data_IF_766070253986
#
_entry.id   IF_766070253986
#
_cell.length_a   1.000
_cell.length_b   1.000
_cell.length_c   1.000
_cell.angle_alpha   90.00
_cell.angle_beta   90.00
_cell.angle_gamma   90.00
#
_symmetry.space_group_name_H-M   'P 1'
#
loop_
_entity.id
_entity.type
_entity.pdbx_description
1 polymer ?
#
# COMPACT_ATOMS: atom_id res chain seq x y z
N UNK A 1 15.10 4.12 -0.95
CA UNK A 1 14.13 3.80 -0.75
C UNK A 1 13.66 5.18 0.24
N UNK A 2 12.90 5.76 0.23
CA UNK A 2 12.70 7.20 0.79
C UNK A 2 11.87 6.92 2.13
N UNK A 3 12.44 6.46 3.09
CA UNK A 3 11.88 6.83 4.44
C UNK A 3 10.56 7.35 4.79
N UNK A 4 10.64 8.57 4.27
CA UNK A 4 9.27 9.29 3.75
C UNK A 4 8.14 8.72 3.28
N UNK A 5 8.15 8.18 2.18
CA UNK A 5 7.25 7.82 1.59
C UNK A 5 6.63 6.55 2.62
N UNK A 6 7.27 5.89 2.91
CA UNK A 6 6.59 4.61 4.26
C UNK A 6 6.16 5.67 5.76
N UNK A 7 6.40 6.53 6.27
CA UNK A 7 5.82 7.07 6.87
C UNK A 7 4.97 8.05 6.63
N UNK A 8 4.68 8.36 5.37
CA UNK A 8 3.47 8.95 4.70
C UNK A 8 2.33 7.75 4.63
N UNK A 9 2.52 7.21 3.60
CA UNK A 9 1.84 5.93 3.32
C UNK A 9 1.21 5.39 4.76
N UNK A 10 2.00 4.95 5.64
CA UNK A 10 1.77 4.62 7.16
C UNK A 10 0.56 5.30 7.74
N UNK A 11 0.95 6.85 7.62
CA UNK A 11 -0.26 7.29 8.87
C UNK A 11 -1.16 7.51 7.56
N UNK A 12 -1.22 7.78 5.90
CA UNK A 12 -2.64 7.95 5.59
C UNK A 12 -3.29 6.70 5.63
N UNK A 13 -2.64 5.65 5.68
CA UNK A 13 -3.72 4.33 5.79
C UNK A 13 -4.22 4.75 7.45
N UNK A 14 -3.54 4.88 8.30
CA UNK A 14 -4.11 4.76 9.48
C UNK A 14 -5.29 5.51 9.88
N UNK A 15 -4.76 7.15 9.29
CA UNK A 15 -5.88 8.02 8.81
C UNK A 15 -7.16 7.53 8.45
N UNK A 16 -6.79 6.88 6.98
CA UNK A 16 -7.73 6.59 6.48
C UNK A 16 -8.93 5.39 6.74
N UNK A 17 -8.30 4.45 7.99
CA UNK A 17 -8.99 3.09 8.91
C UNK A 17 -10.00 3.85 9.76
N UNK A 18 -9.95 5.44 10.43
CA UNK A 18 -11.13 5.88 11.50
C UNK A 18 -12.24 6.05 10.78
N UNK A 19 -12.05 6.65 9.55
CA UNK A 19 -13.17 7.25 8.42
C UNK A 19 -14.14 6.02 8.03
N UNK A 20 -13.41 4.46 7.59
CA UNK A 20 -14.04 3.13 7.18
C UNK A 20 -14.64 2.56 8.72
N UNK A 21 -14.21 3.08 9.67
CA UNK A 21 -14.60 2.40 10.86
C UNK A 21 -15.86 2.96 10.91
N UNK A 22 -15.89 4.25 11.30
CA UNK A 22 -16.77 4.95 11.37
C UNK A 22 -18.06 4.68 10.16
N UNK A 23 -17.90 4.37 9.19
CA UNK A 23 -18.56 3.97 8.08
C UNK A 23 -19.41 2.48 7.96
N UNK A 24 -18.92 2.04 9.07
CA UNK A 24 -18.99 0.28 9.33
C UNK A 24 -18.38 -0.34 8.24
N UNK A 25 -17.45 -0.07 7.68
CA UNK A 25 -16.53 -0.86 6.56
C UNK A 25 -15.97 -1.78 7.14
N UNK A 26 -15.98 -2.44 8.18
CA UNK A 26 -14.94 -2.92 9.29
C UNK A 26 -13.41 -3.98 8.31
N UNK A 27 -14.03 -4.77 7.42
CA UNK A 27 -13.14 -5.58 6.80
C UNK A 27 -11.88 -4.78 6.38
N UNK A 28 -12.72 -3.23 5.62
CA UNK A 28 -11.51 -2.38 5.10
C UNK A 28 -10.81 -1.74 5.21
N UNK A 29 -11.57 -1.47 7.00
CA UNK A 29 -10.32 -0.54 7.77
C UNK A 29 -9.44 -2.12 8.06
N UNK A 30 -9.76 -3.06 8.34
CA UNK A 30 -8.68 -4.23 8.70
C UNK A 30 -7.66 -3.84 7.82
N UNK A 31 -7.99 -3.98 6.16
CA UNK A 31 -6.82 -3.97 5.41
C UNK A 31 -5.83 -2.50 4.99
N UNK A 32 -6.61 -1.48 5.69
CA UNK A 32 -6.32 -0.09 5.65
C UNK A 32 -5.21 0.05 7.02
N UNK A 33 -5.77 -0.65 8.57
CA UNK A 33 -4.74 -0.91 9.73
C UNK A 33 -3.43 -1.76 8.67
N UNK A 34 -3.69 -2.94 8.12
CA UNK A 34 -2.60 -4.05 7.73
C UNK A 34 -2.13 -3.21 7.17
N UNK A 35 -2.33 -2.33 5.90
CA UNK A 35 -1.21 -1.63 5.23
C UNK A 35 -0.40 -0.23 5.71
N UNK A 36 -0.76 -0.12 7.01
CA UNK A 36 -0.61 1.03 7.54
C UNK A 36 0.46 0.41 8.06
N UNK A 37 0.15 -0.61 9.17
CA UNK A 37 1.86 -1.40 10.27
C UNK A 37 2.42 -2.01 9.14
N UNK A 38 2.31 -2.56 7.94
CA UNK A 38 3.46 -3.04 7.26
C UNK A 38 3.99 -2.19 6.57
N UNK A 39 3.29 -1.19 6.27
CA UNK A 39 4.49 0.45 5.74
C UNK A 39 5.23 0.76 6.82
N UNK A 40 4.75 0.83 8.05
CA UNK A 40 5.62 1.33 9.17
C UNK A 40 6.96 0.46 9.82
N UNK A 41 6.31 -1.06 9.52
CA UNK A 41 6.95 -2.16 9.83
C UNK A 41 8.29 -2.12 8.64
N UNK A 42 8.09 -1.03 7.34
CA UNK A 42 9.65 -0.84 7.07
C UNK A 42 10.40 -0.22 7.39
N UNK A 43 10.51 0.85 8.66
CA UNK A 43 11.62 1.40 9.16
C UNK A 43 11.57 0.62 10.30
N UNK A 44 11.85 -0.20 10.51
CA UNK A 44 12.18 -1.58 11.59
C UNK A 44 13.65 -1.90 10.67
N UNK A 45 15.11 -1.99 11.46
CA UNK A 45 15.93 -2.12 10.47
C UNK A 45 16.04 -3.97 10.78
N UNK A 46 16.37 -4.11 9.28
CA UNK A 46 15.71 -5.69 9.23
C UNK A 46 17.56 -6.17 8.99
N UNK A 47 18.02 -7.47 9.39
CA UNK A 47 19.05 -8.25 9.26
C UNK A 47 19.45 -8.63 7.86
N UNK A 48 18.23 -9.08 7.88
CA UNK A 48 18.11 -10.13 6.30
C UNK A 48 17.41 -9.49 4.84
N UNK A 49 18.38 -9.48 4.09
CA UNK A 49 17.85 -8.63 2.96
C UNK A 49 16.42 -9.06 2.02
N UNK A 50 16.04 -10.58 2.47
CA UNK A 50 15.44 -11.51 1.54
C UNK A 50 14.25 -11.44 2.88
N UNK A 51 14.14 -10.95 3.76
CA UNK A 51 12.64 -10.42 4.75
C UNK A 51 12.64 -9.33 4.20
N UNK A 52 13.10 -8.02 4.08
CA UNK A 52 13.25 -6.93 4.06
C UNK A 52 12.32 -6.55 2.49
N UNK A 53 13.12 -7.43 1.57
CA UNK A 53 12.55 -7.52 -0.05
C UNK A 53 10.91 -8.26 -0.08
N UNK A 54 10.61 -9.20 0.38
CA UNK A 54 9.81 -9.73 0.86
C UNK A 54 8.65 -9.05 1.62
N UNK A 55 8.98 -8.24 2.32
CA UNK A 55 7.91 -6.95 3.07
C UNK A 55 7.63 -5.98 1.72
N UNK A 56 8.63 -5.73 1.49
CA UNK A 56 8.39 -4.59 0.45
C UNK A 56 7.74 -5.29 -0.68
N UNK A 57 7.59 -6.44 -1.15
CA UNK A 57 6.80 -7.03 -2.07
C UNK A 57 5.45 -6.61 -1.31
N UNK A 58 4.90 -6.75 -0.53
CA UNK A 58 3.53 -7.59 0.46
C UNK A 58 2.74 -6.10 0.68
N UNK A 59 3.42 -5.06 0.73
CA UNK A 59 3.55 -3.86 1.08
C UNK A 59 3.13 -3.02 -0.37
N UNK A 60 4.16 -3.40 -1.13
CA UNK A 60 3.33 -2.95 -2.65
C UNK A 60 1.98 -3.46 -3.12
N UNK A 61 1.75 -4.78 -2.80
CA UNK A 61 0.63 -5.33 -3.42
C UNK A 61 -0.59 -4.85 -2.24
N UNK A 62 -0.11 -4.69 -0.78
CA UNK A 62 -1.42 -3.94 -0.05
C UNK A 62 -1.90 -2.58 -0.53
N UNK A 63 -0.61 -1.71 -0.76
CA UNK A 63 -0.95 -0.43 -1.91
C UNK A 63 -2.30 -0.71 -2.87
N UNK A 64 -1.85 -1.28 -3.45
CA UNK A 64 -2.18 -1.27 -4.97
C UNK A 64 -3.94 -1.69 -4.28
N UNK A 65 -3.97 -2.69 -3.41
CA UNK A 65 -5.21 -3.52 -3.22
C UNK A 65 -6.10 -1.78 -2.66
N UNK A 66 -5.51 -1.45 -1.66
CA UNK A 66 -6.29 -0.56 -0.71
C UNK A 66 -6.29 1.01 -1.90
N UNK A 67 -5.52 1.43 -2.69
CA UNK A 67 -5.62 2.31 -3.78
C UNK A 67 -6.70 2.19 -4.45
N UNK A 68 -6.73 1.05 -4.89
CA UNK A 68 -7.88 0.69 -6.34
C UNK A 68 -9.35 0.57 -5.17
N UNK A 69 -9.53 -0.06 -4.03
CA UNK A 69 -10.73 0.11 -3.23
C UNK A 69 -10.97 1.83 -2.98
N UNK A 70 -9.83 2.42 -2.20
CA UNK A 70 -10.36 3.81 -2.30
C UNK A 70 -10.78 4.37 -3.61
N UNK A 71 -10.10 4.37 -4.87
CA UNK A 71 -10.39 5.11 -5.93
C UNK A 71 -12.21 4.56 -6.24
N UNK A 72 -12.29 3.51 -5.81
CA UNK A 72 -13.71 2.72 -5.92
C UNK A 72 -14.86 3.35 -4.93
N UNK A 73 -14.57 3.60 -3.77
CA UNK A 73 -15.57 3.94 -2.61
C UNK A 73 -15.17 5.40 -2.93
N UNK A 74 -14.75 6.18 -3.57
CA UNK A 74 -14.88 7.54 -3.54
C UNK A 74 -15.26 7.77 -4.80
N UNK A 75 -15.44 6.90 -6.26
CA UNK A 75 -16.18 7.00 -7.07
C UNK A 75 -17.82 7.07 -6.44
N UNK A 76 -17.98 5.97 -6.04
CA UNK A 76 -19.18 5.60 -5.51
C UNK A 76 -20.15 6.59 -4.50
N UNK A 77 -19.33 7.24 -3.98
CA UNK A 77 -19.56 8.69 -2.69
C UNK A 77 -19.78 9.54 -3.30
N UNK A 78 -19.64 9.67 -5.33
CA UNK A 78 -19.60 10.78 -5.42
C UNK A 78 -18.61 11.64 -5.53
N UNK A 79 -17.92 11.72 -4.58
CA UNK A 79 -16.70 12.42 -3.92
C UNK A 79 -15.10 12.67 -5.74
N UNK A 80 -15.85 13.34 -6.68
CA UNK A 80 -15.10 13.28 -7.87
C UNK A 80 -13.47 14.15 -7.52
N UNK A 81 -12.47 14.05 -8.20
CA UNK A 81 -11.20 14.52 -8.64
C UNK A 81 -10.29 13.37 -7.51
N UNK A 82 -10.83 13.13 -6.17
CA UNK A 82 -9.82 12.63 -5.12
C UNK A 82 -9.92 10.96 -5.97
N UNK A 83 -10.46 10.59 -6.65
CA UNK A 83 -11.01 9.33 -7.16
C UNK A 83 -9.47 8.66 -8.34
N UNK A 84 -9.15 10.38 -8.83
CA UNK A 84 -8.23 9.67 -10.03
C UNK A 84 -6.90 9.31 -8.92
N UNK A 85 -6.81 10.49 -8.22
CA UNK A 85 -5.13 10.45 -7.20
C UNK A 85 -5.06 8.73 -6.72
N UNK A 86 -5.76 8.26 -6.59
CA UNK A 86 -5.68 7.22 -6.18
C UNK A 86 -5.81 6.28 -7.33
N UNK A 87 -6.14 6.03 -8.22
CA UNK A 87 -6.30 5.41 -9.36
C UNK A 87 -5.01 5.73 -10.15
N UNK A 88 -3.83 6.62 -10.08
CA UNK A 88 -2.77 6.72 -10.46
C UNK A 88 -1.83 6.35 -9.51
N UNK A 89 -2.12 6.29 -8.07
CA UNK A 89 -1.32 5.57 -7.17
C UNK A 89 -1.19 4.05 -7.05
N UNK A 90 -2.62 3.72 -7.50
CA UNK A 90 -2.75 2.05 -7.63
C UNK A 90 -1.90 1.99 -8.73
N UNK A 91 -1.97 2.45 -10.12
CA UNK A 91 -1.02 2.12 -11.53
C UNK A 91 0.42 2.25 -11.17
N UNK A 92 0.76 3.43 -10.02
CA UNK A 92 2.46 3.13 -9.60
C UNK A 92 2.65 2.19 -8.72
N UNK A 93 1.65 1.89 -8.19
CA UNK A 93 1.90 1.01 -7.31
C UNK A 93 2.11 -0.80 -7.99
N UNK A 94 1.65 -1.05 -8.92
CA UNK A 94 1.46 -1.88 -9.75
C UNK A 94 2.67 -2.15 -10.68
N UNK A 95 3.09 -0.66 -11.51
CA UNK A 95 4.16 -0.85 -11.98
C UNK A 95 5.47 -1.22 -11.26
N UNK A 96 5.63 -0.55 -9.99
CA UNK A 96 6.55 -1.03 -8.73
C UNK A 96 6.64 -2.21 -8.75
N UNK A 97 5.78 -2.76 -8.36
CA UNK A 97 5.19 -4.52 -7.92
C UNK A 97 5.76 -5.32 -9.27
N UNK A 98 5.71 -4.82 -10.48
CA UNK A 98 6.06 -5.74 -12.09
C UNK A 98 7.48 -5.88 -11.51
N UNK A 99 8.39 -4.05 -11.88
CA UNK A 99 9.50 -4.24 -11.29
C UNK A 99 10.58 -4.89 -10.69
N UNK A 100 9.65 -4.93 -9.17
CA UNK A 100 10.23 -6.03 -8.25
C UNK A 100 9.57 -7.37 -8.12
N UNK A 101 8.83 -7.80 -9.04
CA UNK A 101 8.89 -9.00 -9.70
C UNK A 101 9.68 -9.55 -10.40
N UNK A 102 10.07 -9.04 -11.16
CA UNK A 102 11.19 -9.62 -12.25
C UNK A 102 12.38 -9.34 -11.80
N UNK A 103 12.84 -8.50 -10.75
CA UNK A 103 14.28 -8.23 -10.11
C UNK A 103 14.36 -9.30 -9.06
N UNK A 104 13.39 -9.71 -8.57
CA UNK A 104 13.57 -11.12 -7.76
C UNK A 104 13.65 -12.37 -8.72
N UNK A 105 13.01 -12.11 -9.77
CA UNK A 105 13.32 -13.30 -10.93
C UNK A 105 14.46 -13.78 -11.20
N UNK A 106 15.17 -12.67 -11.38
CA UNK A 106 16.27 -12.95 -12.30
C UNK A 106 17.55 -13.14 -11.12
N UNK A 107 17.10 -12.27 -9.63
CA UNK A 107 17.76 -12.92 -8.79
C UNK A 107 17.84 -14.55 -7.96
N UNK A 108 17.05 -15.00 -8.30
CA UNK A 108 16.93 -16.51 -7.81
C UNK A 108 17.63 -17.21 -9.32
N UNK A 109 17.76 -16.80 -10.38
CA UNK A 109 18.59 -17.32 -11.71
C UNK A 109 19.68 -17.24 -11.49
N UNK A 110 20.10 -16.37 -10.93
CA UNK A 110 21.92 -16.38 -10.57
C UNK A 110 22.21 -16.85 -9.07
#
# INVERSE_FOLDING_TARGET
MIRAAFILNGGLYLLGMSGLISDGKWLFAGLYLLAGLANLAMLIRFKEERLKNGLNFFILFLNVVVAFYTAVDYHLSGKQYVQYAWVLAGLMSVVALVIQYRKRKYASEV
#
